data_IF_555242438149
#
_entry.id   IF_555242438149
#
_cell.length_a   1.000
_cell.length_b   1.000
_cell.length_c   1.000
_cell.angle_alpha   90.00
_cell.angle_beta   90.00
_cell.angle_gamma   90.00
#
_symmetry.space_group_name_H-M   'P 1'
#
loop_
_entity.id
_entity.type
_entity.pdbx_description
1 polymer ?
#
# COMPACT_ATOMS: atom_id res chain seq x y z
N UNK A 1 -46.62 -22.58 3.63
CA UNK A 1 -47.08 -21.22 3.87
C UNK A 1 -46.86 -20.37 3.20
N UNK A 2 -48.06 -20.08 2.24
CA UNK A 2 -47.67 -18.96 1.44
C UNK A 2 -48.60 -17.16 1.69
N UNK A 3 -47.76 -16.26 1.62
CA UNK A 3 -48.44 -14.90 1.59
C UNK A 3 -47.48 -14.49 0.25
N UNK A 4 -48.02 -14.29 -0.97
CA UNK A 4 -48.88 -13.25 -1.16
C UNK A 4 -49.21 -12.07 -0.17
N UNK A 5 -48.95 -11.23 -0.43
CA UNK A 5 -50.02 -9.59 -0.69
C UNK A 5 -49.49 -9.05 -1.94
N UNK A 6 -51.31 -8.70 -1.97
CA UNK A 6 -51.63 -7.95 -3.53
C UNK A 6 -52.92 -7.26 -2.74
N UNK A 7 -53.00 -6.03 -3.08
CA UNK A 7 -53.50 -4.48 -3.33
C UNK A 7 -53.30 -3.22 -3.39
N UNK A 8 -52.80 -2.95 -4.92
CA UNK A 8 -54.13 -1.97 -5.22
C UNK A 8 -54.49 -0.98 -4.62
N UNK A 9 -54.87 0.11 -5.18
CA UNK A 9 -54.39 1.39 -6.17
C UNK A 9 -54.55 2.75 -5.70
N UNK A 10 -54.46 3.39 -6.78
CA UNK A 10 -54.91 4.60 -7.99
C UNK A 10 -54.65 5.68 -7.18
N UNK A 11 -54.60 6.13 -8.81
CA UNK A 11 -54.74 7.92 -9.48
C UNK A 11 -53.32 8.24 -9.19
N UNK A 12 -53.21 9.75 -10.42
CA UNK A 12 -53.55 9.61 -12.12
C UNK A 12 -52.79 10.74 -12.87
N UNK A 13 -52.54 10.61 -14.39
CA UNK A 13 -52.21 11.41 -14.96
C UNK A 13 -50.42 12.06 -15.19
N UNK A 14 -50.25 12.23 -16.81
CA UNK A 14 -50.09 12.39 -18.01
C UNK A 14 -49.62 11.87 -18.68
N UNK A 15 -49.61 10.47 -19.63
CA UNK A 15 -49.61 10.67 -21.26
C UNK A 15 -48.57 11.55 -21.95
N UNK A 16 -47.68 10.61 -22.67
CA UNK A 16 -47.89 10.78 -24.47
C UNK A 16 -46.50 10.24 -24.95
N UNK A 17 -46.26 8.88 -25.65
CA UNK A 17 -47.14 8.03 -26.51
C UNK A 17 -45.48 7.72 -27.24
N UNK A 18 -45.69 6.35 -28.08
CA UNK A 18 -46.71 5.57 -28.54
C UNK A 18 -45.95 5.06 -29.70
N UNK A 19 -46.11 3.84 -29.52
CA UNK A 19 -45.97 2.64 -30.39
C UNK A 19 -45.43 2.54 -31.76
N UNK A 20 -44.72 1.25 -31.80
CA UNK A 20 -45.20 -0.11 -32.10
C UNK A 20 -44.89 -1.34 -32.50
N UNK A 21 -44.61 -2.36 -31.73
CA UNK A 21 -44.91 -3.97 -31.93
C UNK A 21 -45.91 -4.66 -32.26
N UNK A 22 -45.91 -5.33 -33.00
CA UNK A 22 -46.52 -6.51 -33.49
C UNK A 22 -46.03 -7.42 -34.54
N UNK A 23 -45.12 -8.38 -33.91
CA UNK A 23 -45.75 -9.42 -33.86
C UNK A 23 -45.83 -10.22 -35.34
N UNK A 24 -45.54 -11.93 -35.00
CA UNK A 24 -45.78 -13.00 -35.82
C UNK A 24 -44.71 -14.04 -36.74
N UNK A 25 -44.61 -15.24 -36.00
CA UNK A 25 -44.58 -16.14 -36.97
C UNK A 25 -43.27 -16.75 -36.75
N UNK A 26 -42.70 -18.18 -35.86
CA UNK A 26 -42.02 -19.48 -36.24
C UNK A 26 -41.82 -19.50 -37.77
N UNK A 27 -40.51 -20.33 -37.28
CA UNK A 27 -40.63 -22.00 -37.93
C UNK A 27 -39.37 -22.18 -38.19
N UNK A 28 -38.83 -23.30 -37.27
CA UNK A 28 -37.60 -24.41 -37.46
C UNK A 28 -37.72 -25.46 -38.66
N UNK A 29 -36.41 -25.67 -39.48
CA UNK A 29 -35.77 -26.82 -38.65
C UNK A 29 -34.37 -26.89 -39.14
N UNK A 30 -33.43 -27.25 -38.44
CA UNK A 30 -32.80 -28.61 -38.28
C UNK A 30 -31.53 -28.83 -39.72
N UNK A 31 -30.51 -28.96 -39.01
CA UNK A 31 -29.42 -29.61 -39.28
C UNK A 31 -28.53 -29.78 -40.60
N UNK A 32 -27.02 -30.12 -40.73
CA UNK A 32 -26.00 -30.25 -41.54
C UNK A 32 -25.34 -28.76 -42.15
N UNK A 33 -24.27 -29.37 -42.34
CA UNK A 33 -22.79 -30.23 -42.48
C UNK A 33 -22.44 -29.63 -43.19
N UNK A 34 -20.78 -29.57 -43.06
CA UNK A 34 -19.58 -29.62 -44.18
C UNK A 34 -19.45 -28.86 -45.88
N UNK A 35 -19.18 -27.76 -46.16
CA UNK A 35 -17.90 -27.99 -47.06
C UNK A 35 -17.78 -26.56 -47.82
N UNK A 36 -16.50 -26.47 -47.96
CA UNK A 36 -16.02 -25.74 -48.83
C UNK A 36 -16.24 -25.82 -50.41
N UNK A 37 -16.55 -24.80 -50.85
CA UNK A 37 -17.01 -24.18 -52.18
C UNK A 37 -16.23 -23.23 -52.93
N UNK A 38 -15.38 -22.29 -53.02
CA UNK A 38 -15.09 -21.64 -53.67
C UNK A 38 -15.97 -21.40 -55.12
N UNK A 39 -17.10 -21.26 -55.66
CA UNK A 39 -17.61 -21.13 -57.20
C UNK A 39 -17.72 -19.73 -57.44
N UNK A 40 -16.70 -19.38 -58.30
CA UNK A 40 -16.92 -18.01 -58.82
C UNK A 40 -17.52 -17.46 -59.77
N UNK A 41 -16.94 -16.39 -59.21
CA UNK A 41 -17.31 -14.82 -61.00
C UNK A 41 -15.94 -14.04 -60.70
N UNK A 42 -15.68 -14.10 -61.62
CA UNK A 42 -13.81 -13.30 -61.80
C UNK A 42 -14.94 -12.19 -62.38
N UNK A 43 -14.81 -11.07 -61.56
CA UNK A 43 -14.78 -9.96 -62.27
C UNK A 43 -13.19 -8.99 -61.52
N UNK A 44 -12.84 -8.13 -62.39
CA UNK A 44 -11.48 -7.85 -61.62
C UNK A 44 -11.79 -6.87 -60.87
N UNK A 45 -11.28 -7.70 -59.62
CA UNK A 45 -10.36 -6.91 -58.54
C UNK A 45 -9.43 -7.43 -57.83
N UNK A 46 -7.88 -6.86 -57.22
CA UNK A 46 -7.13 -7.46 -56.83
C UNK A 46 -7.18 -8.10 -55.20
N UNK A 47 -6.78 -8.84 -55.16
CA UNK A 47 -6.93 -10.14 -54.53
C UNK A 47 -5.88 -9.43 -53.29
N UNK A 48 -5.98 -8.07 -52.91
CA UNK A 48 -4.70 -7.75 -51.43
C UNK A 48 -5.07 -7.92 -50.60
N UNK A 49 -4.48 -9.58 -50.32
CA UNK A 49 -4.15 -10.04 -49.03
C UNK A 49 -3.38 -8.69 -48.47
N UNK A 50 -3.66 -7.36 -47.90
CA UNK A 50 -2.81 -6.63 -47.22
C UNK A 50 -2.75 -7.75 -45.69
N UNK A 51 -1.59 -7.66 -45.27
CA UNK A 51 -1.17 -8.00 -43.83
C UNK A 51 -1.64 -7.77 -42.67
N UNK A 52 -2.89 -8.33 -42.64
CA UNK A 52 -3.88 -7.86 -41.28
C UNK A 52 -2.96 -7.77 -39.85
N UNK A 53 -2.17 -8.05 -40.00
CA UNK A 53 -1.42 -8.07 -38.49
C UNK A 53 -0.63 -6.36 -38.55
N UNK A 54 -0.43 -6.14 -39.71
CA UNK A 54 0.35 -4.53 -39.82
C UNK A 54 -0.62 -3.95 -40.21
N UNK A 55 -1.88 -3.90 -40.36
CA UNK A 55 -3.30 -3.20 -40.60
C UNK A 55 -4.09 -2.99 -39.19
N UNK A 56 -4.13 -4.28 -38.28
CA UNK A 56 -4.21 -4.09 -36.91
C UNK A 56 -3.06 -3.64 -35.98
N UNK A 57 -2.05 -3.74 -36.63
CA UNK A 57 -0.88 -3.08 -35.29
C UNK A 57 -0.91 -1.65 -35.88
N UNK A 58 -1.12 -0.67 -37.20
CA UNK A 58 -1.77 -0.09 -37.40
C UNK A 58 -3.23 0.81 -36.54
N UNK A 59 -4.04 -0.36 -36.32
CA UNK A 59 -5.24 0.40 -35.69
C UNK A 59 -5.39 -0.13 -34.51
N UNK A 60 -4.14 -1.22 -33.92
CA UNK A 60 -4.22 -1.23 -32.77
C UNK A 60 -3.40 0.40 -31.58
N UNK A 61 -2.29 0.60 -32.68
CA UNK A 61 -1.65 1.93 -32.89
C UNK A 61 -2.32 3.01 -32.64
N UNK A 62 -3.45 3.30 -33.54
CA UNK A 62 -4.28 4.39 -33.36
C UNK A 62 -4.89 4.49 -32.54
N UNK A 63 -5.51 3.25 -31.72
CA UNK A 63 -6.68 3.42 -30.41
C UNK A 63 -6.11 3.48 -29.52
N UNK A 64 -4.86 2.79 -29.26
CA UNK A 64 -3.40 3.10 -27.87
C UNK A 64 -3.36 4.60 -27.66
N UNK A 65 -3.21 5.38 -28.90
CA UNK A 65 -2.77 7.10 -28.87
C UNK A 65 -4.05 7.50 -28.73
N UNK A 66 -5.45 7.20 -28.55
CA UNK A 66 -6.94 7.61 -28.68
C UNK A 66 -7.17 7.65 -27.03
N UNK A 67 -6.28 6.41 -26.32
CA UNK A 67 -6.47 6.83 -24.62
C UNK A 67 -5.65 7.90 -24.62
N UNK A 68 -6.16 9.59 -25.15
CA UNK A 68 -5.24 10.70 -25.24
C UNK A 68 -4.76 10.92 -23.79
N UNK A 69 -3.78 11.23 -23.38
CA UNK A 69 -2.86 11.88 -21.71
C UNK A 69 -4.13 11.96 -21.17
N UNK A 70 -4.95 12.89 -20.97
CA UNK A 70 -6.14 13.05 -20.47
C UNK A 70 -6.78 12.20 -20.27
N UNK A 71 -7.51 10.98 -20.87
CA UNK A 71 -7.99 9.48 -20.35
C UNK A 71 -7.00 8.95 -19.46
N UNK A 72 -5.82 9.28 -19.64
CA UNK A 72 -4.92 8.03 -18.59
C UNK A 72 -4.75 8.91 -17.60
N UNK A 73 -5.14 10.54 -16.99
CA UNK A 73 -4.39 11.14 -16.28
C UNK A 73 -6.12 11.01 -15.16
N UNK A 74 -7.51 10.81 -16.09
CA UNK A 74 -8.47 10.62 -15.52
C UNK A 74 -8.53 9.03 -14.63
N UNK A 75 -7.95 7.79 -15.03
CA UNK A 75 -7.84 6.79 -14.87
C UNK A 75 -6.71 6.65 -13.73
N UNK A 76 -5.77 7.26 -13.70
CA UNK A 76 -4.66 7.49 -12.94
C UNK A 76 -4.64 8.13 -11.76
N UNK A 77 -5.47 9.50 -11.56
CA UNK A 77 -6.33 10.45 -10.69
C UNK A 77 -7.46 9.56 -9.59
N UNK A 78 -8.07 8.66 -10.37
CA UNK A 78 -9.28 8.06 -8.95
C UNK A 78 -8.60 7.60 -8.06
N UNK A 79 -7.87 6.64 -8.37
CA UNK A 79 -7.22 6.40 -6.52
C UNK A 79 -6.53 7.54 -5.58
N UNK A 80 -6.17 8.58 -6.13
CA UNK A 80 -5.14 8.89 -5.80
C UNK A 80 -6.17 10.19 -4.79
N UNK A 81 -7.19 10.43 -5.65
CA UNK A 81 -8.45 11.68 -5.40
C UNK A 81 -9.24 10.88 -4.40
N UNK A 82 -9.35 9.25 -4.13
CA UNK A 82 -9.68 8.90 -3.48
C UNK A 82 -8.90 8.56 -1.77
N UNK A 83 -7.66 8.53 -2.26
CA UNK A 83 -6.94 8.85 -0.68
C UNK A 83 -6.76 9.76 -0.46
N UNK A 84 -7.02 11.15 -0.82
CA UNK A 84 -6.71 12.11 -0.65
C UNK A 84 -8.29 12.79 -0.17
N UNK A 85 -9.54 12.16 -0.80
CA UNK A 85 -10.27 12.64 -0.33
C UNK A 85 -11.09 12.11 1.23
N UNK A 86 -10.47 11.17 1.42
CA UNK A 86 -10.64 10.07 2.71
C UNK A 86 -9.25 10.73 3.89
N UNK A 87 -8.29 11.23 3.00
CA UNK A 87 -7.38 11.80 3.99
C UNK A 87 -8.04 13.19 4.83
N UNK A 88 -8.75 13.60 3.40
CA UNK A 88 -9.63 15.26 4.15
C UNK A 88 -10.56 15.07 5.29
N UNK A 89 -11.15 13.70 5.00
CA UNK A 89 -11.58 13.73 6.20
C UNK A 89 -11.46 13.39 7.66
N UNK A 90 -10.22 12.52 7.50
CA UNK A 90 -9.66 12.40 9.01
C UNK A 90 -8.78 13.62 9.59
N UNK A 91 -8.68 14.65 8.47
CA UNK A 91 -8.07 15.61 8.77
C UNK A 91 -8.82 16.09 8.93
N UNK A 92 -10.44 16.82 9.04
CA UNK A 92 -11.46 17.10 9.51
C UNK A 92 -11.71 16.79 11.02
N UNK A 93 -11.78 15.50 11.48
CA UNK A 93 -12.18 14.67 12.38
C UNK A 93 -11.08 14.66 13.27
N UNK A 94 -9.88 15.47 13.04
CA UNK A 94 -8.70 15.43 13.97
C UNK A 94 -8.71 17.23 14.36
N UNK A 95 -9.53 17.59 13.76
CA UNK A 95 -9.30 19.27 13.82
C UNK A 95 -10.37 19.47 14.98
N UNK A 96 -9.55 20.60 15.95
CA UNK A 96 -9.48 20.95 17.22
C UNK A 96 -11.70 21.23 17.24
N UNK A 97 -12.45 21.57 16.41
CA UNK A 97 -14.36 21.37 16.29
C UNK A 97 -14.01 19.99 16.64
N UNK A 98 -14.13 18.85 15.88
CA UNK A 98 -14.29 17.33 16.39
C UNK A 98 -14.18 16.64 17.16
N UNK A 99 -12.38 16.60 17.36
CA UNK A 99 -11.66 16.19 18.04
C UNK A 99 -12.11 14.53 18.09
N UNK A 100 -12.41 14.24 17.11
CA UNK A 100 -12.79 12.51 17.14
C UNK A 100 -11.51 11.72 16.64
N UNK A 101 -10.81 12.12 16.41
CA UNK A 101 -9.21 11.67 15.97
C UNK A 101 -7.50 12.19 16.36
N UNK A 102 -8.35 12.02 18.16
CA UNK A 102 -7.11 13.01 18.29
C UNK A 102 -5.65 11.49 18.73
N UNK A 103 -4.29 12.27 18.62
CA UNK A 103 -3.25 11.61 18.68
C UNK A 103 -3.15 10.62 19.35
N UNK A 104 -3.71 10.01 20.57
CA UNK A 104 -4.03 8.99 21.15
C UNK A 104 -4.76 8.19 20.69
N UNK A 105 -5.88 8.65 20.17
CA UNK A 105 -7.14 7.53 19.05
C UNK A 105 -6.27 7.34 17.71
N UNK A 106 -5.66 7.95 16.95
CA UNK A 106 -5.01 7.54 16.19
C UNK A 106 -3.71 6.48 16.14
N UNK A 107 -2.77 6.72 17.74
CA UNK A 107 -1.99 5.69 17.93
C UNK A 107 -2.91 3.70 18.18
N UNK A 108 -3.80 4.46 19.15
CA UNK A 108 -4.84 2.97 19.42
C UNK A 108 -5.39 2.48 18.58
N UNK A 109 -6.07 3.27 17.02
CA UNK A 109 -6.67 2.71 15.60
C UNK A 109 -5.46 2.25 14.93
N UNK A 110 -3.81 2.59 14.81
CA UNK A 110 -3.21 2.18 14.44
C UNK A 110 -2.71 0.70 15.02
N UNK A 111 -2.63 0.48 15.84
CA UNK A 111 -2.56 -0.89 17.12
C UNK A 111 -3.48 -2.21 16.12
N UNK A 112 -4.60 -1.58 16.13
CA UNK A 112 -5.93 -1.95 15.56
C UNK A 112 -5.46 -2.53 14.34
N UNK A 113 -5.18 -1.26 13.79
CA UNK A 113 -4.63 -1.45 11.76
C UNK A 113 -3.29 -2.30 12.03
N UNK A 114 -2.83 -2.42 12.86
CA UNK A 114 -1.05 -3.57 12.55
C UNK A 114 -1.67 -4.55 13.57
N UNK A 115 -1.80 -5.17 14.14
CA UNK A 115 -2.23 -6.43 15.01
C UNK A 115 -3.51 -6.73 13.97
N UNK A 116 -4.35 -6.60 13.78
CA UNK A 116 -5.36 -7.44 13.32
C UNK A 116 -5.55 -6.75 11.44
N UNK A 117 -6.02 -5.99 11.21
CA UNK A 117 -6.48 -5.67 10.16
C UNK A 117 -5.56 -5.84 8.82
N UNK A 118 -4.33 -5.61 8.77
CA UNK A 118 -3.50 -5.68 8.03
C UNK A 118 -2.69 -6.87 7.81
N UNK A 119 -2.77 -7.75 8.66
CA UNK A 119 -2.30 -9.07 8.42
C UNK A 119 -4.00 -9.86 7.86
N UNK A 120 -4.68 -9.87 8.07
CA UNK A 120 -5.93 -9.90 7.64
C UNK A 120 -6.20 -9.74 5.69
N UNK A 121 -5.75 -8.53 5.75
CA UNK A 121 -5.63 -7.84 4.39
C UNK A 121 -4.84 -8.83 3.51
N UNK A 122 -3.29 -8.78 3.95
CA UNK A 122 -2.60 -9.48 3.45
C UNK A 122 -2.90 -10.94 3.45
N UNK A 123 -3.36 -11.78 4.13
CA UNK A 123 -3.84 -13.01 4.42
C UNK A 123 -4.93 -13.50 3.10
N UNK A 124 -6.64 -12.59 3.22
CA UNK A 124 -6.84 -13.12 1.89
C UNK A 124 -6.71 -12.52 1.18
N UNK A 125 -5.64 -11.32 0.82
CA UNK A 125 -5.10 -11.39 -0.65
C UNK A 125 -4.23 -12.28 -1.09
N UNK A 126 -3.65 -13.02 -0.64
CA UNK A 126 -2.70 -14.22 -0.96
C UNK A 126 -3.33 -15.53 -0.91
N UNK A 127 -4.76 -15.58 0.21
CA UNK A 127 -5.39 -17.04 -0.30
C UNK A 127 -6.43 -17.31 -1.31
N UNK A 128 -6.66 -15.89 -1.88
CA UNK A 128 -7.33 -15.96 -3.20
C UNK A 128 -6.74 -15.66 -4.44
N UNK A 129 -5.54 -15.07 -4.29
CA UNK A 129 -4.67 -15.05 -5.22
C UNK A 129 -3.87 -15.59 -5.78
N UNK A 130 -3.19 -16.66 -4.75
CA UNK A 130 -1.90 -17.37 -4.96
C UNK A 130 -2.64 -18.71 -5.76
N UNK A 131 -1.29 -19.42 -6.27
CA UNK A 131 -1.53 -20.92 -6.86
C UNK A 131 -0.16 -21.19 -6.67
N UNK A 132 0.22 -23.12 -6.57
CA UNK A 132 1.12 -23.33 -6.97
C UNK A 132 1.81 -22.92 -8.30
N UNK A 133 1.07 -23.44 -9.26
CA UNK A 133 1.40 -23.10 -10.70
C UNK A 133 2.06 -21.10 -10.68
N UNK A 134 1.27 -20.36 -10.36
CA UNK A 134 1.22 -18.93 -10.52
C UNK A 134 2.14 -18.87 -9.25
N UNK A 135 3.09 -19.43 -8.44
CA UNK A 135 4.21 -19.23 -7.75
C UNK A 135 5.55 -19.62 -8.78
N UNK A 136 5.73 -20.73 -9.36
CA UNK A 136 6.55 -21.16 -10.08
C UNK A 136 6.75 -20.03 -11.49
N UNK A 137 5.40 -19.98 -12.02
CA UNK A 137 6.02 -18.69 -13.28
C UNK A 137 5.86 -17.94 -12.73
N UNK A 138 5.46 -16.78 -11.82
CA UNK A 138 6.13 -15.34 -11.32
C UNK A 138 6.78 -15.46 -10.57
N UNK A 139 8.36 -16.61 -10.53
CA UNK A 139 9.11 -16.34 -9.80
C UNK A 139 10.08 -15.33 -9.55
N UNK A 140 9.78 -14.72 -10.84
CA UNK A 140 10.93 -13.30 -11.71
C UNK A 140 10.14 -11.90 -10.61
N UNK A 141 9.30 -12.28 -10.23
CA UNK A 141 8.60 -10.74 -9.65
C UNK A 141 9.03 -10.89 -7.95
N UNK A 142 9.19 -11.64 -6.86
CA UNK A 142 9.58 -11.71 -5.48
C UNK A 142 11.27 -10.74 -6.30
N UNK A 143 12.34 -11.31 -7.24
CA UNK A 143 13.15 -11.00 -7.25
C UNK A 143 13.35 -9.33 -8.02
N UNK A 144 12.09 -9.36 -8.97
CA UNK A 144 11.77 -7.95 -9.38
C UNK A 144 11.54 -6.49 -8.28
N UNK A 145 10.57 -7.22 -7.29
CA UNK A 145 10.14 -6.18 -6.63
C UNK A 145 11.69 -5.99 -5.39
N UNK A 146 12.24 -7.18 -4.67
CA UNK A 146 13.47 -6.97 -4.41
C UNK A 146 14.30 -6.36 -4.53
N UNK A 147 14.65 -5.85 -5.56
CA UNK A 147 15.70 -5.11 -6.49
C UNK A 147 15.02 -3.67 -6.63
N UNK A 148 13.80 -3.39 -6.36
CA UNK A 148 13.00 -2.36 -6.71
C UNK A 148 13.27 -1.47 -5.23
N UNK A 149 12.98 -2.92 -4.13
CA UNK A 149 13.27 -2.15 -3.00
C UNK A 149 14.54 -2.04 -2.92
N UNK A 150 16.12 -2.44 -3.37
CA UNK A 150 17.31 -2.43 -2.89
C UNK A 150 18.06 -1.01 -3.67
N UNK A 151 17.45 -1.20 -5.56
CA UNK A 151 17.80 0.35 -5.80
C UNK A 151 17.06 1.84 -5.28
N UNK A 152 15.75 1.79 -4.43
CA UNK A 152 14.98 2.34 -3.75
C UNK A 152 16.04 2.65 -2.14
N UNK A 153 16.24 1.73 -1.65
CA UNK A 153 17.23 1.84 -0.11
C UNK A 153 17.98 2.63 -0.71
N UNK A 154 19.10 2.51 -1.26
CA UNK A 154 20.05 2.87 -2.36
C UNK A 154 20.04 4.37 -2.15
N UNK A 155 19.40 4.72 -3.48
CA UNK A 155 18.94 6.32 -3.81
C UNK A 155 17.99 6.90 -2.71
N UNK A 156 17.42 6.52 -1.28
CA UNK A 156 16.93 6.73 -0.31
C UNK A 156 18.26 7.31 0.36
N UNK A 157 19.11 6.33 0.68
CA UNK A 157 20.49 6.42 1.65
C UNK A 157 21.44 7.15 0.84
N UNK A 158 21.59 7.34 -0.46
CA UNK A 158 22.69 8.66 -0.82
C UNK A 158 21.62 9.91 -0.98
N UNK A 159 20.13 9.97 -0.69
CA UNK A 159 19.27 11.77 -0.39
C UNK A 159 20.08 11.61 0.86
N UNK A 160 19.72 10.93 1.95
CA UNK A 160 20.21 11.44 3.39
C UNK A 160 21.32 11.68 3.21
N UNK A 161 22.70 11.08 2.58
CA UNK A 161 24.02 11.46 2.52
C UNK A 161 24.00 13.34 2.12
N UNK A 162 23.17 13.16 0.75
CA UNK A 162 23.20 14.41 0.28
C UNK A 162 22.40 15.74 0.92
N UNK A 163 21.52 15.34 2.04
CA UNK A 163 20.32 16.42 2.11
C UNK A 163 20.71 16.49 3.72
N UNK A 164 21.45 15.15 4.75
CA UNK A 164 21.71 15.95 5.74
C UNK A 164 20.65 16.23 6.89
N UNK A 165 19.60 15.15 7.19
CA UNK A 165 18.16 15.74 7.07
C UNK A 165 18.09 15.46 8.77
N UNK A 166 17.25 15.82 9.39
CA UNK A 166 17.37 15.47 11.17
C UNK A 166 17.37 13.96 11.22
N UNK A 167 17.88 13.42 12.22
CA UNK A 167 18.05 12.28 12.94
C UNK A 167 16.64 11.15 12.34
N UNK A 168 15.85 11.61 12.81
CA UNK A 168 14.35 11.24 12.81
C UNK A 168 14.26 10.97 11.48
N UNK A 169 14.20 11.57 10.54
CA UNK A 169 13.88 11.47 9.22
C UNK A 169 14.76 10.92 8.37
N UNK A 170 15.49 10.24 8.38
CA UNK A 170 16.77 9.22 7.62
C UNK A 170 16.27 8.22 7.83
N UNK A 171 15.26 6.94 9.10
CA UNK A 171 14.61 6.41 8.13
C UNK A 171 13.40 6.58 7.26
N UNK A 172 12.84 7.64 7.43
CA UNK A 172 11.79 7.57 6.61
C UNK A 172 12.05 8.00 5.28
N UNK A 173 13.12 8.65 4.98
CA UNK A 173 13.22 9.37 3.76
C UNK A 173 13.66 8.04 2.94
N UNK A 174 14.46 7.02 3.58
CA UNK A 174 15.15 6.22 3.13
C UNK A 174 14.05 5.12 3.11
N UNK A 175 12.88 4.56 4.07
CA UNK A 175 11.15 3.92 4.28
C UNK A 175 10.46 4.59 2.77
N UNK A 176 10.35 5.90 2.14
CA UNK A 176 9.36 6.15 1.24
C UNK A 176 10.09 6.03 0.03
N UNK A 177 11.42 5.84 -0.10
CA UNK A 177 12.15 6.09 -1.65
C UNK A 177 12.44 4.31 -1.72
N UNK A 178 12.46 3.46 -0.65
CA UNK A 178 12.35 2.35 -0.93
C UNK A 178 11.05 1.31 -1.14
N UNK A 179 9.89 1.70 0.12
CA UNK A 179 8.57 1.20 -0.17
C UNK A 179 7.94 1.71 -1.50
N UNK A 180 7.01 1.23 -2.24
CA UNK A 180 5.97 1.62 -3.29
C UNK A 180 4.61 1.37 -2.53
N UNK A 181 3.33 1.99 -3.25
CA UNK A 181 2.63 1.85 -3.35
C UNK A 181 1.76 0.27 -3.75
N UNK A 182 2.38 -0.66 -3.09
CA UNK A 182 1.59 -2.07 -4.13
C UNK A 182 0.42 -2.54 -3.65
N UNK A 183 0.24 -2.00 -2.62
CA UNK A 183 -1.77 -2.80 -2.36
C UNK A 183 -2.79 -1.95 -2.84
N UNK A 184 -2.88 -0.68 -3.13
CA UNK A 184 -3.71 0.68 -3.42
C UNK A 184 -3.48 1.03 -4.39
N UNK A 185 -2.91 1.09 -5.76
CA UNK A 185 -2.49 1.41 -6.41
C UNK A 185 -2.31 0.44 -7.80
N UNK A 186 -1.88 -0.64 -7.34
CA UNK A 186 -1.29 -1.71 -8.33
C UNK A 186 -2.52 -2.46 -8.78
N UNK A 187 -3.36 -2.65 -7.27
CA UNK A 187 -4.59 -3.42 -7.44
C UNK A 187 -5.97 -2.89 -8.19
N UNK A 188 -5.90 -1.19 -8.16
CA UNK A 188 -6.70 -0.29 -8.68
C UNK A 188 -6.51 -0.38 -10.17
N UNK A 189 -5.24 0.15 -10.61
CA UNK A 189 -4.65 0.77 -11.78
C UNK A 189 -4.73 -0.27 -12.72
N UNK A 190 -4.03 -1.21 -12.68
CA UNK A 190 -4.07 -2.39 -13.30
C UNK A 190 -5.46 -3.45 -13.62
N UNK A 191 -6.25 -3.22 -12.96
CA UNK A 191 -7.67 -4.20 -13.53
C UNK A 191 -7.99 -2.66 -14.25
N UNK A 192 -8.19 -1.60 -14.03
CA UNK A 192 -8.96 -0.47 -15.07
C UNK A 192 -8.63 -0.16 -15.97
N UNK A 193 -7.34 -0.90 -16.31
CA UNK A 193 -6.74 -0.56 -17.80
C UNK A 193 -7.05 -1.97 -18.36
N UNK A 194 -7.57 -2.79 -17.94
CA UNK A 194 -8.55 -3.72 -18.27
C UNK A 194 -10.27 -4.16 -18.92
N UNK A 195 -10.15 -3.28 -18.07
CA UNK A 195 -11.78 -2.84 -17.67
C UNK A 195 -12.40 -1.51 -19.20
N UNK A 196 -11.63 -0.64 -19.86
CA UNK A 196 -11.38 0.48 -20.49
C UNK A 196 -12.14 0.03 -21.61
N UNK A 197 -13.10 1.11 -22.61
CA UNK A 197 -13.34 0.71 -23.52
C UNK A 197 -12.45 0.96 -25.00
N UNK A 198 -11.77 -0.59 -25.35
CA UNK A 198 -10.87 0.01 -26.32
C UNK A 198 -9.61 -0.68 -26.30
N UNK A 199 -9.36 -1.57 -24.68
CA UNK A 199 -8.02 -1.78 -24.02
C UNK A 199 -7.60 -2.61 -25.21
N UNK A 200 -6.09 -2.88 -25.31
CA UNK A 200 -5.39 -3.70 -26.17
C UNK A 200 -5.29 -5.05 -25.72
N UNK A 201 -5.42 -5.46 -24.79
CA UNK A 201 -5.34 -6.40 -23.63
C UNK A 201 -5.99 -7.77 -23.94
N UNK A 202 -7.26 -7.49 -24.72
CA UNK A 202 -7.68 -8.85 -25.67
C UNK A 202 -9.10 -8.92 -24.82
N UNK A 203 -9.99 -9.90 -23.83
CA UNK A 203 -11.07 -10.35 -23.49
C UNK A 203 -10.76 -9.42 -22.35
N UNK A 204 -12.07 -8.86 -21.88
CA UNK A 204 -11.79 -7.56 -20.65
C UNK A 204 -11.90 -8.58 -19.31
N UNK A 205 -12.45 -9.77 -19.14
CA UNK A 205 -12.46 -10.70 -18.30
C UNK A 205 -11.86 -11.55 -17.91
N UNK A 206 -10.83 -11.74 -18.76
CA UNK A 206 -9.51 -12.93 -19.20
C UNK A 206 -8.36 -12.16 -18.61
N UNK A 207 -8.56 -10.67 -19.64
CA UNK A 207 -7.14 -9.86 -18.61
C UNK A 207 -7.62 -9.20 -16.88
N UNK A 208 -8.37 -9.15 -16.84
CA UNK A 208 -9.05 -8.66 -15.58
C UNK A 208 -8.82 -9.35 -14.09
N UNK A 209 -9.28 -11.06 -14.82
CA UNK A 209 -8.69 -12.27 -13.89
C UNK A 209 -6.87 -12.23 -13.93
N UNK A 210 -6.40 -12.13 -14.93
CA UNK A 210 -4.79 -11.93 -14.80
C UNK A 210 -4.14 -10.96 -13.75
N UNK A 211 -4.77 -9.49 -14.01
CA UNK A 211 -4.03 -8.51 -13.85
C UNK A 211 -4.51 -8.47 -12.23
N UNK A 212 -5.48 -8.68 -11.98
CA UNK A 212 -5.71 -9.14 -10.34
C UNK A 212 -4.70 -10.23 -9.82
N UNK A 213 -4.77 -11.08 -10.63
CA UNK A 213 -3.88 -12.21 -9.77
C UNK A 213 -1.96 -11.36 -9.56
N UNK A 214 -1.65 -10.81 -10.79
CA UNK A 214 -0.54 -9.72 -10.88
C UNK A 214 -0.56 -9.25 -9.90
N UNK A 215 -1.58 -8.10 -9.87
CA UNK A 215 -1.65 -7.18 -8.94
C UNK A 215 -1.39 -7.82 -7.03
N UNK A 216 -2.53 -8.91 -7.07
CA UNK A 216 -2.43 -8.92 -5.62
C UNK A 216 -1.09 -10.18 -4.93
N UNK A 217 0.07 -10.87 -6.12
CA UNK A 217 1.09 -11.28 -5.73
C UNK A 217 1.65 -10.29 -5.91
N UNK A 218 2.04 -9.28 -6.56
CA UNK A 218 2.90 -7.89 -6.30
C UNK A 218 2.59 -7.66 -4.87
N UNK A 219 1.21 -7.32 -4.38
CA UNK A 219 0.85 -6.63 -3.12
C UNK A 219 1.44 -7.04 -2.10
N UNK A 220 1.29 -9.07 -2.01
CA UNK A 220 2.05 -10.02 -1.05
C UNK A 220 3.24 -9.80 -0.77
N UNK A 221 4.42 -9.66 -1.86
CA UNK A 221 5.98 -9.64 -2.08
C UNK A 221 6.55 -8.06 -1.28
N UNK A 222 5.52 -7.15 -2.06
CA UNK A 222 5.97 -5.91 -1.87
C UNK A 222 5.41 -6.04 -0.06
N UNK A 223 4.32 -6.40 0.50
CA UNK A 223 4.11 -6.25 1.65
C UNK A 223 5.28 -7.22 2.63
N UNK A 224 5.87 -8.68 2.03
CA UNK A 224 7.05 -8.92 2.88
C UNK A 224 8.15 -8.10 2.69
N UNK A 225 8.57 -7.42 1.91
CA UNK A 225 9.31 -6.61 1.14
C UNK A 225 9.29 -5.29 2.73
N UNK A 226 8.24 -4.98 2.71
CA UNK A 226 7.84 -3.54 3.69
C UNK A 226 8.07 -4.55 5.01
N UNK A 227 7.44 -5.20 5.44
CA UNK A 227 6.99 -5.60 7.05
C UNK A 227 8.48 -6.10 7.46
N UNK A 228 9.65 -6.48 6.35
CA UNK A 228 11.10 -7.10 6.73
C UNK A 228 12.38 -5.92 6.39
N UNK A 229 11.66 -5.35 5.17
CA UNK A 229 13.15 -4.45 5.25
C UNK A 229 12.91 -3.00 6.04
N UNK A 230 11.69 -2.51 5.53
CA UNK A 230 11.34 -1.14 5.72
C UNK A 230 11.29 -1.08 7.22
N UNK A 231 10.30 -1.80 7.50
CA UNK A 231 10.29 -1.82 9.12
C UNK A 231 11.27 -1.75 10.08
N UNK A 232 12.59 -2.53 9.97
CA UNK A 232 14.15 -2.81 10.05
C UNK A 232 14.86 -0.99 9.88
N UNK A 233 14.08 -0.53 8.89
CA UNK A 233 14.58 0.98 8.30
C UNK A 233 13.98 2.44 9.39
N UNK A 234 12.86 1.96 9.71
CA UNK A 234 12.52 2.28 10.19
C UNK A 234 12.47 2.38 11.96
N UNK A 235 12.31 1.32 12.30
CA UNK A 235 12.91 1.28 13.93
C UNK A 235 14.49 1.17 14.00
N UNK A 236 14.78 1.09 13.40
CA UNK A 236 16.55 1.73 13.57
C UNK A 236 16.74 3.23 13.74
N UNK A 237 15.82 4.30 12.59
CA UNK A 237 15.88 5.19 12.94
C UNK A 237 15.14 5.96 13.88
N UNK A 238 14.22 4.99 14.78
CA UNK A 238 13.18 5.41 15.79
C UNK A 238 14.35 5.05 17.39
N UNK A 239 14.58 4.37 17.20
CA UNK A 239 15.82 4.19 18.33
C UNK A 239 16.73 4.95 18.40
N UNK A 240 17.65 5.25 17.31
CA UNK A 240 18.49 6.12 17.35
C UNK A 240 17.97 7.66 17.69
N UNK A 241 17.09 8.03 17.12
CA UNK A 241 16.32 9.09 17.84
C UNK A 241 15.97 9.13 19.22
N UNK A 242 15.32 8.19 19.74
CA UNK A 242 15.08 8.16 21.35
C UNK A 242 16.32 7.95 22.21
N UNK A 243 17.20 7.91 21.69
CA UNK A 243 18.69 7.36 22.36
C UNK A 243 18.99 8.98 22.22
N UNK A 244 18.79 9.90 21.32
CA UNK A 244 19.70 11.08 21.24
C UNK A 244 19.05 11.90 22.32
N UNK A 245 17.20 11.79 21.96
CA UNK A 245 16.51 12.62 22.86
C UNK A 245 16.41 12.12 24.29
N UNK A 246 16.94 11.19 24.81
CA UNK A 246 17.23 10.67 26.16
C UNK A 246 18.63 11.04 26.45
N UNK A 247 19.54 11.09 25.89
CA UNK A 247 20.83 11.88 25.73
C UNK A 247 20.81 13.33 26.51
N UNK A 248 20.25 14.04 25.43
CA UNK A 248 19.30 15.66 25.36
C UNK A 248 18.92 16.25 26.91
N UNK A 249 17.77 15.11 26.83
CA UNK A 249 16.97 15.58 28.29
C UNK A 249 18.22 15.64 29.23
N UNK A 250 18.53 14.34 29.69
CA UNK A 250 19.88 14.23 30.58
C UNK A 250 20.61 15.66 31.04
N UNK A 251 21.08 15.82 29.13
CA UNK A 251 22.43 17.40 29.71
C UNK A 251 21.67 18.26 29.64
N UNK A 252 20.50 18.48 29.40
CA UNK A 252 19.60 19.54 29.92
C UNK A 252 18.96 19.27 31.13
N UNK A 253 18.91 18.85 31.94
CA UNK A 253 18.56 18.14 33.65
C UNK A 253 19.79 18.32 34.19
N UNK A 254 21.41 17.99 34.11
CA UNK A 254 22.72 18.23 34.41
C UNK A 254 22.52 20.00 34.18
N UNK A 255 22.27 20.28 33.14
CA UNK A 255 22.89 21.70 32.89
C UNK A 255 21.42 23.00 34.08
N UNK A 256 20.63 22.75 34.04
CA UNK A 256 19.52 23.11 35.06
C UNK A 256 20.31 23.15 36.59
N UNK A 257 20.34 21.75 36.81
CA UNK A 257 21.11 21.40 37.92
C UNK A 257 22.79 22.07 38.49
N UNK A 258 23.35 22.39 37.18
CA UNK A 258 24.57 23.19 37.58
C UNK A 258 23.99 24.53 37.77
N UNK A 259 23.09 25.53 37.04
CA UNK A 259 22.58 26.60 37.05
C UNK A 259 22.05 26.78 38.69
N UNK A 260 21.40 25.87 39.32
CA UNK A 260 21.34 26.38 40.84
C UNK A 260 22.44 25.85 41.49
N UNK A 261 23.46 25.36 41.61
CA UNK A 261 24.58 25.09 42.36
C UNK A 261 25.65 26.18 42.13
N UNK A 262 25.76 27.47 41.56
CA UNK A 262 26.42 28.55 41.98
C UNK A 262 25.85 29.48 42.55
N UNK A 263 24.52 29.17 43.54
CA UNK A 263 24.01 30.30 44.00
C UNK A 263 24.01 30.01 46.09
N UNK A 264 24.28 28.97 46.28
CA UNK A 264 24.65 28.69 47.75
C UNK A 264 25.77 28.45 48.12
N UNK A 265 26.57 28.24 48.36
CA UNK A 265 27.83 28.01 49.51
C UNK A 265 27.19 27.65 51.03
N UNK A 266 26.74 27.27 50.88
CA UNK A 266 26.93 26.49 52.38
C UNK A 266 25.83 24.93 52.62
N UNK A 267 26.70 23.54 53.38
CA UNK A 267 26.00 22.32 54.06
C UNK A 267 25.77 21.19 52.77
N UNK A 268 26.73 20.44 52.96
CA UNK A 268 27.02 19.32 52.57
C UNK A 268 25.28 18.38 53.42
N UNK A 269 24.44 17.56 52.74
CA UNK A 269 23.60 16.83 53.60
C UNK A 269 23.07 15.60 52.40
N UNK A 270 23.20 14.38 52.61
CA UNK A 270 22.45 13.64 51.80
C UNK A 270 21.42 13.74 51.17
N UNK A 271 20.79 13.45 50.09
CA UNK A 271 19.34 13.17 49.58
C UNK A 271 19.44 11.53 48.39
N UNK A 272 18.91 10.86 49.39
CA UNK A 272 18.56 9.52 48.85
C UNK A 272 17.95 9.88 47.92
N UNK A 273 17.72 8.95 46.40
CA UNK A 273 16.30 9.33 45.50
C UNK A 273 15.54 8.29 46.14
N UNK A 274 14.24 9.35 46.11
CA UNK A 274 12.82 8.67 46.27
C UNK A 274 11.94 8.25 45.29
N UNK A 275 12.12 6.79 45.35
CA UNK A 275 11.37 5.70 44.66
C UNK A 275 9.82 6.24 44.32
N UNK A 276 9.45 7.41 43.59
CA UNK A 276 7.58 7.34 43.55
C UNK A 276 7.50 6.71 41.82
N UNK A 277 7.24 5.69 41.97
CA UNK A 277 6.75 4.74 40.29
C UNK A 277 4.79 5.54 40.17
N UNK A 278 4.62 6.42 39.85
CA UNK A 278 3.07 6.53 39.45
C UNK A 278 2.73 5.00 38.32
N UNK A 279 1.55 4.36 38.90
CA UNK A 279 1.04 3.15 38.38
C UNK A 279 0.71 3.52 37.12
N UNK A 280 0.94 4.45 36.13
CA UNK A 280 0.54 4.15 34.62
C UNK A 280 1.56 3.80 33.74
N UNK A 281 2.78 3.77 33.44
CA UNK A 281 3.64 3.05 32.61
C UNK A 281 3.62 1.87 32.63
N UNK A 282 2.79 0.89 33.01
CA UNK A 282 2.85 -0.44 32.62
C UNK A 282 2.41 -1.20 31.34
N UNK A 283 1.61 -0.45 30.64
CA UNK A 283 0.63 -0.85 29.08
C UNK A 283 1.74 -1.26 28.10
N UNK A 284 2.97 -0.27 28.04
CA UNK A 284 3.88 -0.14 26.63
C UNK A 284 4.96 -0.51 27.05
N UNK A 285 4.98 -1.76 28.04
CA UNK A 285 6.57 -2.25 28.51
C UNK A 285 6.30 -3.61 28.16
N UNK A 286 5.46 -4.44 27.45
CA UNK A 286 5.70 -5.63 26.57
C UNK A 286 6.27 -5.89 25.38
N UNK A 287 6.85 -4.75 24.85
CA UNK A 287 7.50 -5.10 23.56
C UNK A 287 8.63 -4.23 23.34
N UNK A 288 9.40 -3.35 24.34
CA UNK A 288 10.63 -3.01 24.19
C UNK A 288 11.34 -3.72 25.51
N UNK A 289 11.78 -5.13 25.25
CA UNK A 289 13.14 -5.97 25.97
C UNK A 289 14.34 -4.89 26.28
N UNK A 290 14.70 -4.07 27.44
CA UNK A 290 15.87 -3.65 27.91
C UNK A 290 17.37 -4.42 27.19
N UNK A 291 17.86 -2.69 26.81
CA UNK A 291 19.30 -3.22 26.77
C UNK A 291 19.74 -2.23 27.93
N UNK A 292 19.97 -2.58 28.69
CA UNK A 292 20.93 -1.56 29.68
C UNK A 292 21.78 -1.17 29.30
N UNK A 293 22.37 -0.24 29.36
CA UNK A 293 23.45 0.36 28.99
C UNK A 293 24.32 0.64 30.53
N UNK A 294 24.70 -0.35 31.13
CA UNK A 294 25.61 -0.38 32.62
C UNK A 294 27.28 -0.62 31.32
N UNK A 295 28.13 0.06 31.83
CA UNK A 295 29.45 -0.23 31.26
C UNK A 295 29.80 -1.23 31.43
N UNK A 296 29.84 -2.45 30.40
CA UNK A 296 29.95 -3.77 29.81
C UNK A 296 31.57 -3.63 29.40
N UNK A 297 32.59 -3.90 30.15
CA UNK A 297 33.80 -4.13 29.22
C UNK A 297 33.93 -5.15 27.72
N UNK A 298 34.45 -4.31 26.85
CA UNK A 298 34.32 -4.93 25.22
C UNK A 298 34.88 -6.25 25.62
N UNK A 299 33.91 -7.27 25.54
CA UNK A 299 34.34 -8.74 25.65
C UNK A 299 34.46 -9.14 23.62
N UNK A 300 35.11 -9.42 23.24
CA UNK A 300 34.77 -9.39 21.50
C UNK A 300 34.26 -11.04 21.42
N UNK A 301 33.09 -10.39 21.30
CA UNK A 301 31.59 -11.35 21.02
C UNK A 301 32.25 -12.50 19.51
N UNK A 302 32.10 -13.80 19.75
CA UNK A 302 32.02 -14.58 18.32
C UNK A 302 31.37 -14.24 17.11
N UNK A 303 31.57 -14.60 15.67
CA UNK A 303 30.80 -14.14 14.92
C UNK A 303 29.79 -14.59 15.09
N UNK A 304 29.83 -15.99 15.71
CA UNK A 304 28.54 -16.69 16.42
C UNK A 304 27.59 -16.27 17.24
N UNK A 305 28.18 -15.16 18.29
CA UNK A 305 27.25 -14.57 19.10
C UNK A 305 26.24 -13.51 18.54
N UNK A 306 27.05 -13.01 17.32
CA UNK A 306 26.15 -11.73 16.29
C UNK A 306 25.35 -12.51 15.42
N UNK A 307 25.88 -13.69 14.82
CA UNK A 307 24.89 -14.16 14.62
C UNK A 307 23.24 -14.66 14.83
N UNK A 308 23.88 -15.03 16.13
CA UNK A 308 22.41 -15.61 16.82
C UNK A 308 21.80 -14.25 17.53
N UNK A 309 22.33 -13.19 17.70
CA UNK A 309 21.18 -12.21 18.04
C UNK A 309 21.14 -11.43 16.69
N UNK A 310 21.64 -11.62 15.89
CA UNK A 310 20.86 -11.08 14.45
C UNK A 310 19.79 -12.17 13.93
N UNK A 311 19.74 -13.27 14.15
CA UNK A 311 19.14 -14.39 13.42
C UNK A 311 17.74 -14.16 15.06
N UNK A 312 17.43 -13.68 16.02
CA UNK A 312 16.87 -13.61 17.16
C UNK A 312 16.19 -12.06 16.80
N UNK A 313 17.31 -11.35 16.48
CA UNK A 313 15.97 -9.66 15.82
C UNK A 313 15.32 -9.69 14.31
N UNK A 314 15.72 -10.98 13.47
CA UNK A 314 15.27 -11.46 12.02
C UNK A 314 13.87 -11.97 12.77
N UNK A 315 14.04 -13.24 13.71
CA UNK A 315 12.92 -14.27 14.09
C UNK A 315 11.89 -13.78 14.74
N UNK A 316 12.39 -11.80 15.75
CA UNK A 316 11.27 -11.49 16.34
C UNK A 316 10.87 -10.49 15.40
N UNK A 317 11.19 -10.10 14.15
CA UNK A 317 10.34 -9.18 13.29
C UNK A 317 9.95 -9.80 12.37
N UNK A 318 9.85 -11.70 11.92
CA UNK A 318 8.91 -12.43 10.80
C UNK A 318 7.92 -12.63 12.17
N UNK A 319 7.54 -12.33 13.67
CA UNK A 319 6.44 -12.40 14.18
C UNK A 319 5.67 -11.66 14.22
N UNK A 320 6.44 -10.27 13.52
CA UNK A 320 5.11 -9.21 13.36
C UNK A 320 4.01 -9.61 12.92
N UNK A 321 2.94 -9.07 13.17
CA UNK A 321 1.35 -10.00 12.74
C UNK A 321 0.89 -9.65 11.23
N UNK A 322 1.77 -8.59 10.52
CA UNK A 322 1.39 -8.91 8.73
C UNK A 322 2.50 -9.71 8.16
N UNK A 323 3.41 -10.18 8.78
CA UNK A 323 4.61 -11.01 8.39
C UNK A 323 4.25 -12.88 8.48
N UNK A 324 3.40 -12.99 9.55
CA UNK A 324 2.60 -14.20 9.81
C UNK A 324 1.44 -14.60 8.89
N UNK A 325 0.78 -13.12 8.62
CA UNK A 325 -0.38 -12.83 7.56
C UNK A 325 0.24 -13.60 6.49
N UNK A 326 0.85 -12.82 6.32
CA UNK A 326 1.68 -13.37 4.23
C UNK A 326 2.10 -14.24 4.35
N UNK A 327 3.01 -15.09 5.52
CA UNK A 327 3.17 -16.36 5.69
C UNK A 327 1.98 -17.82 5.33
N UNK A 328 0.99 -17.33 6.66
CA UNK A 328 0.28 -17.98 6.41
C UNK A 328 -0.98 -18.06 5.53
N UNK A 329 -0.80 -16.95 4.80
CA UNK A 329 -1.66 -16.59 2.92
C UNK A 329 -0.75 -17.68 1.98
N UNK A 330 0.21 -17.41 2.04
CA UNK A 330 1.20 -18.02 0.98
C UNK A 330 1.00 -19.68 1.25
N UNK A 331 1.59 -20.21 2.34
CA UNK A 331 1.25 -21.86 2.41
C UNK A 331 -0.31 -21.85 2.13
N UNK A 332 -1.07 -21.10 2.76
CA UNK A 332 -2.57 -21.63 2.41
C UNK A 332 -3.09 -21.85 0.83
N UNK A 333 -2.78 -20.59 0.61
CA UNK A 333 -2.68 -20.23 -0.95
C UNK A 333 -1.98 -21.57 -1.78
N UNK A 334 -1.34 -21.54 -1.40
CA UNK A 334 -0.10 -22.59 -2.25
C UNK A 334 -1.00 -24.39 -2.31
N UNK A 335 -1.22 -24.22 -1.25
CA UNK A 335 -1.60 -25.31 -0.91
C UNK A 335 -3.36 -25.80 -1.67
N UNK A 336 -3.78 -26.27 -2.74
CA UNK A 336 -5.02 -26.60 -3.02
C UNK A 336 -6.16 -27.01 -2.32
N UNK A 337 -5.63 -28.28 -1.87
CA UNK A 337 -6.75 -28.61 -0.84
C UNK A 337 -7.28 -27.92 0.63
N UNK A 338 -6.70 -27.31 0.56
CA UNK A 338 -6.61 -26.14 1.77
C UNK A 338 -7.60 -24.45 1.37
N UNK A 339 -7.05 -24.33 0.53
CA UNK A 339 -7.80 -23.16 -0.18
C UNK A 339 -9.08 -23.37 -0.77
N UNK A 340 -9.08 -24.86 -1.15
CA UNK A 340 -10.63 -25.44 -1.93
C UNK A 340 -11.46 -25.03 -0.30
N UNK A 341 -10.70 -25.74 0.65
CA UNK A 341 -11.80 -25.62 2.02
C UNK A 341 -12.13 -24.51 2.60
N UNK A 342 -11.31 -23.07 2.38
CA UNK A 342 -11.45 -22.01 2.83
C UNK A 342 -12.42 -21.09 1.68
N UNK A 343 -11.79 -20.82 0.35
CA UNK A 343 -12.13 -20.12 -0.79
C UNK A 343 -13.62 -20.96 -1.74
N UNK A 344 -14.52 -20.59 -2.32
CA UNK A 344 -15.18 -21.16 -2.79
C UNK A 344 -16.81 -21.03 -2.20
N UNK A 345 -17.52 -21.00 -3.38
CA UNK A 345 -18.87 -20.48 -2.85
C UNK A 345 -20.14 -21.66 -1.93
N UNK A 346 -19.04 -23.06 -2.06
CA UNK A 346 -19.55 -24.27 -1.46
C UNK A 346 -18.47 -24.73 0.19
N UNK A 347 -17.27 -24.07 -0.14
CA UNK A 347 -16.70 -24.17 0.84
C UNK A 347 -16.44 -24.23 1.97
N UNK A 348 -16.51 -25.09 3.56
CA UNK A 348 -16.70 -25.56 4.56
C UNK A 348 -16.30 -24.87 5.39
N UNK A 349 -15.70 -23.99 5.58
CA UNK A 349 -14.56 -23.04 5.97
C UNK A 349 -14.71 -21.55 5.74
N UNK A 350 -15.25 -20.93 4.67
CA UNK A 350 -15.55 -20.06 3.43
C UNK A 350 -16.13 -19.02 5.31
N UNK A 351 -16.55 -19.06 6.51
CA UNK A 351 -16.52 -18.36 6.67
C UNK A 351 -15.27 -17.38 7.81
N UNK A 352 -14.91 -18.39 8.30
CA UNK A 352 -13.62 -17.37 8.16
C UNK A 352 -12.74 -16.86 7.76
N UNK A 353 -12.62 -17.22 6.04
CA UNK A 353 -11.88 -16.51 4.76
C UNK A 353 -12.83 -14.74 4.88
N UNK A 354 -14.40 -15.28 4.45
CA UNK A 354 -15.06 -13.67 4.24
C UNK A 354 -14.92 -12.97 6.08
N UNK A 355 -15.20 -13.58 7.00
CA UNK A 355 -14.37 -12.72 8.04
C UNK A 355 -13.36 -11.77 7.96
N UNK A 356 -12.30 -12.82 7.85
CA UNK A 356 -10.86 -12.20 7.46
C UNK A 356 -10.74 -10.82 6.00
N UNK A 357 -12.15 -11.04 4.97
CA UNK A 357 -11.93 -10.36 4.34
C UNK A 357 -12.53 -9.18 4.58
N UNK A 358 -13.27 -9.60 5.72
CA UNK A 358 -14.56 -8.25 6.00
C UNK A 358 -13.36 -7.24 6.84
N UNK A 359 -12.66 -7.38 8.19
CA UNK A 359 -11.90 -7.07 8.58
C UNK A 359 -10.93 -6.15 7.99
N UNK A 360 -10.00 -6.79 7.31
CA UNK A 360 -8.79 -6.76 6.07
C UNK A 360 -9.31 -5.29 5.27
N UNK A 361 -10.43 -5.51 4.94
CA UNK A 361 -11.46 -4.16 4.03
C UNK A 361 -11.35 -2.97 4.75
N UNK A 362 -11.04 -2.88 6.20
CA UNK A 362 -10.48 -1.75 7.10
C UNK A 362 -9.59 -1.18 7.02
N UNK A 363 -8.94 -1.72 6.50
CA UNK A 363 -6.79 -1.66 7.01
C UNK A 363 -7.03 -0.19 6.29
N UNK A 364 -7.15 -0.43 4.49
CA UNK A 364 -6.97 1.07 3.61
C UNK A 364 -7.33 2.08 4.31
N UNK A 365 -8.76 2.31 4.45
CA UNK A 365 -9.77 3.48 5.06
C UNK A 365 -9.11 3.69 6.31
N UNK A 366 -8.97 3.23 7.63
CA UNK A 366 -8.57 3.77 8.70
C UNK A 366 -6.98 4.06 8.51
N UNK A 367 -5.75 3.81 7.46
CA UNK A 367 -4.56 3.86 7.43
C UNK A 367 -4.99 5.31 6.52
N UNK A 368 -6.13 5.65 6.03
CA UNK A 368 -5.71 6.68 5.11
C UNK A 368 -6.25 7.84 6.18
N UNK A 369 -7.38 7.63 7.02
CA UNK A 369 -7.92 8.48 8.08
C UNK A 369 -6.77 8.86 9.20
N UNK A 370 -6.15 8.03 9.72
CA UNK A 370 -4.77 8.08 10.24
C UNK A 370 -3.78 9.13 10.01
N UNK A 371 -3.52 8.86 8.57
CA UNK A 371 -2.79 9.73 7.74
C UNK A 371 -2.95 11.04 7.44
N UNK A 372 -4.53 11.17 7.44
CA UNK A 372 -5.00 12.58 6.88
C UNK A 372 -5.25 13.20 8.31
N UNK A 373 -5.83 12.57 9.91
CA UNK A 373 -5.07 13.68 10.83
C UNK A 373 -3.74 14.02 11.36
N UNK A 374 -3.09 12.81 10.99
CA UNK A 374 -1.77 13.16 11.10
C UNK A 374 -1.26 14.73 10.07
N UNK A 375 -1.77 15.03 8.91
CA UNK A 375 -1.69 15.84 8.17
C UNK A 375 -2.10 17.24 8.78
N UNK A 376 -3.26 17.70 9.52
CA UNK A 376 -3.59 18.45 10.55
C UNK A 376 -2.67 19.38 11.13
N UNK A 377 -1.26 18.45 12.04
CA UNK A 377 -0.12 18.96 12.43
C UNK A 377 0.92 19.44 11.70
N UNK A 378 1.02 18.69 10.61
CA UNK A 378 2.12 18.49 9.62
C UNK A 378 1.83 20.10 9.06
N UNK A 379 1.04 20.30 8.74
CA UNK A 379 0.53 21.50 7.96
C UNK A 379 0.61 22.75 8.49
N UNK A 380 0.07 22.36 9.88
CA UNK A 380 0.49 24.08 11.10
C UNK A 380 1.66 23.97 11.26
N UNK A 381 2.54 23.21 11.34
CA UNK A 381 4.25 23.06 11.75
C UNK A 381 4.85 23.62 10.66
N UNK A 382 4.76 22.97 9.37
CA UNK A 382 5.23 23.30 8.34
C UNK A 382 6.91 22.29 8.63
N UNK A 383 6.47 21.22 9.04
CA UNK A 383 7.40 20.45 9.84
C UNK A 383 9.24 19.86 8.91
N UNK A 384 8.62 19.86 7.56
CA UNK A 384 9.30 19.17 6.60
C UNK A 384 9.82 20.40 5.35
N UNK A 385 10.73 20.97 5.35
CA UNK A 385 11.82 21.65 4.24
C UNK A 385 11.36 21.23 2.95
N UNK A 386 11.30 22.09 1.83
CA UNK A 386 10.93 21.82 0.44
C UNK A 386 12.14 21.31 0.36
N UNK A 387 13.19 20.76 0.48
CA UNK A 387 14.28 20.07 -0.49
C UNK A 387 13.77 18.71 0.00
N UNK A 388 13.38 18.55 1.11
CA UNK A 388 13.26 16.91 0.82
C UNK A 388 12.08 16.74 0.45
N UNK A 389 10.71 17.07 0.26
CA UNK A 389 10.13 16.62 -0.57
C UNK A 389 10.10 16.63 -1.67
N UNK A 390 11.32 17.67 -2.42
CA UNK A 390 11.49 17.91 -3.79
C UNK A 390 12.50 16.25 -4.12
N UNK A 391 13.38 16.11 -3.05
CA UNK A 391 14.46 14.67 -3.13
C UNK A 391 13.49 13.51 -3.54
N UNK A 392 12.51 13.63 -2.30
CA UNK A 392 11.77 12.17 -2.17
C UNK A 392 10.78 12.15 -3.43
N UNK A 393 10.80 12.99 -4.12
CA UNK A 393 9.70 12.95 -5.60
C UNK A 393 10.52 13.08 -6.36
N UNK A 394 12.13 13.28 -6.78
CA UNK A 394 13.07 12.70 -7.85
C UNK A 394 13.14 11.39 -7.97
N UNK A 395 13.74 11.20 -6.60
CA UNK A 395 13.83 9.79 -6.34
C UNK A 395 13.06 8.91 -6.90
N UNK A 396 11.60 9.33 -6.51
CA UNK A 396 10.80 8.03 -6.63
C UNK A 396 10.05 7.98 -8.28
N UNK A 397 9.90 9.51 -8.72
CA UNK A 397 9.25 10.17 -10.05
C UNK A 397 10.45 10.00 -11.32
N UNK A 398 11.35 10.14 -10.82
CA UNK A 398 12.40 10.04 -12.00
C UNK A 398 13.39 9.60 -12.10
N UNK A 399 14.64 8.81 -10.49
CA UNK A 399 15.49 7.49 -10.55
C UNK A 399 15.16 6.81 -11.00
N UNK A 400 13.78 5.90 -10.51
CA UNK A 400 13.12 4.69 -10.02
C UNK A 400 12.07 4.70 -11.14
N UNK A 401 12.63 4.97 -12.51
CA UNK A 401 11.90 5.40 -13.76
C UNK A 401 10.84 3.87 -14.10
N UNK A 402 11.96 2.46 -13.41
CA UNK A 402 11.35 1.38 -13.47
C UNK A 402 9.97 0.98 -12.49
N UNK A 403 9.66 1.91 -11.59
CA UNK A 403 8.52 1.83 -10.45
C UNK A 403 8.37 3.05 -9.82
N UNK A 404 7.29 3.77 -10.75
CA UNK A 404 6.63 5.13 -10.72
C UNK A 404 5.81 5.04 -9.28
N UNK A 405 5.71 3.66 -8.62
CA UNK A 405 4.75 4.30 -7.50
C UNK A 405 4.79 5.25 -6.34
N UNK A 406 3.62 5.95 -6.34
CA UNK A 406 4.24 6.87 -4.97
C UNK A 406 4.06 5.83 -3.24
N UNK A 407 4.55 6.26 -2.58
CA UNK A 407 5.42 5.45 -1.15
C UNK A 407 3.92 5.09 -0.66
N UNK A 408 4.56 3.81 -0.47
CA UNK A 408 3.30 2.67 0.61
C UNK A 408 2.47 3.96 1.23
N UNK A 409 1.64 3.24 1.75
CA UNK A 409 0.62 3.87 3.19
C UNK A 409 1.10 3.12 4.30
N UNK A 410 1.28 2.09 4.23
CA UNK A 410 1.78 1.45 5.68
C UNK A 410 3.07 1.87 6.33
N UNK A 411 3.78 2.62 5.55
CA UNK A 411 4.74 3.33 6.19
C UNK A 411 4.29 4.83 7.14
N UNK A 412 3.08 4.99 7.32
CA UNK A 412 2.37 5.99 7.98
C UNK A 412 2.31 5.17 9.42
N UNK A 413 1.82 4.00 9.19
CA UNK A 413 2.20 2.61 10.13
C UNK A 413 3.15 2.48 11.21
N UNK A 414 4.17 2.68 10.56
CA UNK A 414 5.15 2.23 11.17
C UNK A 414 5.96 3.78 12.06
N UNK A 415 5.48 4.99 11.26
CA UNK A 415 5.89 6.25 11.84
C UNK A 415 4.68 6.38 13.11
N UNK A 416 4.07 6.18 13.12
CA UNK A 416 2.84 6.05 14.01
C UNK A 416 3.06 4.79 15.24
N UNK A 417 3.48 3.50 14.62
CA UNK A 417 3.85 2.89 16.15
C UNK A 417 5.00 3.19 16.42
N UNK A 418 5.57 3.80 16.10
CA UNK A 418 6.84 3.77 16.72
C UNK A 418 6.96 5.51 17.23
N UNK A 419 5.98 5.96 16.95
CA UNK A 419 5.20 7.42 17.84
C UNK A 419 6.63 8.55 17.06
N UNK A 420 7.28 8.53 15.84
CA UNK A 420 8.65 9.26 15.37
C UNK A 420 7.82 9.29 14.13
N UNK A 421 8.15 10.79 13.45
CA UNK A 421 8.05 11.42 11.99
C UNK A 421 6.63 11.10 11.34
N UNK A 422 5.55 10.94 12.69
CA UNK A 422 4.02 11.08 12.22
C UNK A 422 3.91 12.28 11.13
N UNK A 423 3.91 13.34 11.68
CA UNK A 423 3.96 14.79 10.88
C UNK A 423 4.10 14.73 9.70
N UNK A 424 5.56 14.41 9.27
CA UNK A 424 6.31 14.72 8.88
C UNK A 424 6.15 13.32 7.67
N UNK A 425 5.70 11.96 7.70
CA UNK A 425 5.12 11.01 6.69
C UNK A 425 3.85 11.45 5.72
N UNK A 426 2.76 12.13 7.23
CA UNK A 426 1.72 12.94 6.56
C UNK A 426 1.85 13.74 5.53
N UNK A 427 2.81 14.93 5.66
CA UNK A 427 3.22 15.80 4.39
C UNK A 427 3.65 15.39 3.72
N UNK A 428 5.07 14.64 3.63
CA UNK A 428 5.60 13.82 2.47
C UNK A 428 4.50 13.10 1.64
N UNK A 429 3.65 12.07 2.18
CA UNK A 429 3.08 11.57 1.32
C UNK A 429 1.76 12.34 0.67
N UNK A 430 1.04 13.04 1.32
CA UNK A 430 0.29 14.18 0.81
C UNK A 430 1.10 15.13 -0.68
N UNK A 431 2.06 15.19 -0.64
CA UNK A 431 3.32 15.95 -1.91
C UNK A 431 2.95 15.07 -2.79
N UNK A 432 3.93 13.79 -2.36
CA UNK A 432 3.93 12.38 -3.21
C UNK A 432 2.85 12.30 -3.74
N UNK A 433 1.45 11.50 -3.26
CA UNK A 433 0.20 11.26 -3.59
C UNK A 433 0.18 12.79 -5.15
N UNK A 434 0.05 13.44 -4.66
CA UNK A 434 -0.53 14.55 -5.59
C UNK A 434 0.25 14.66 -6.60
N UNK A 435 2.00 14.63 -6.47
CA UNK A 435 2.51 14.26 -8.18
C UNK A 435 2.93 13.46 -8.56
N UNK A 436 1.69 11.92 -8.00
CA UNK A 436 1.97 10.65 -8.39
C UNK A 436 1.00 10.87 -9.51
N UNK A 437 -0.15 11.67 -9.37
CA UNK A 437 -1.40 11.84 -10.59
C UNK A 437 -0.70 11.81 -12.14
N UNK A 438 0.08 13.05 -12.04
CA UNK A 438 0.40 13.68 -13.07
C UNK A 438 2.08 12.37 -13.31
N UNK A 439 3.13 12.49 -12.36
CA UNK A 439 4.28 11.36 -13.38
C UNK A 439 3.82 10.23 -13.58
N UNK A 440 2.62 9.00 -12.99
CA UNK A 440 2.30 7.67 -13.12
C UNK A 440 1.34 8.27 -14.72
N UNK A 441 0.73 9.07 -15.10
CA UNK A 441 0.25 9.16 -16.30
C UNK A 441 1.72 9.55 -17.40
N UNK A 442 2.32 10.62 -16.97
CA UNK A 442 3.52 10.66 -18.32
C UNK A 442 4.07 9.59 -18.19
N UNK A 443 4.35 8.69 -17.24
CA UNK A 443 5.62 7.54 -17.36
C UNK A 443 4.28 6.37 -18.52
N UNK A 444 2.97 6.34 -18.03
CA UNK A 444 2.23 5.38 -18.52
C UNK A 444 2.20 5.49 -20.16
N UNK A 445 2.09 6.96 -20.07
CA UNK A 445 2.25 7.34 -21.81
C UNK A 445 3.46 7.18 -22.70
N UNK A 446 4.65 7.32 -21.85
CA UNK A 446 5.90 6.96 -22.14
C UNK A 446 6.50 5.76 -22.52
N UNK A 447 5.74 4.66 -21.91
CA UNK A 447 5.83 3.00 -21.94
C UNK A 447 5.15 3.11 -23.07
N UNK A 448 3.89 3.00 -22.63
CA UNK A 448 3.03 3.00 -24.02
C UNK A 448 3.43 3.61 -25.54
N UNK A 449 3.92 4.86 -25.23
CA UNK A 449 4.59 5.08 -26.80
C UNK A 449 6.01 3.98 -27.16
N UNK A 450 6.48 4.22 -26.29
CA UNK A 450 7.92 3.04 -26.54
C UNK A 450 7.49 1.52 -26.68
N UNK A 451 6.51 1.08 -26.22
CA UNK A 451 5.71 -0.49 -26.98
C UNK A 451 5.33 -0.24 -27.91
N UNK A 452 4.73 0.92 -28.65
CA UNK A 452 4.36 1.19 -29.88
C UNK A 452 5.01 0.98 -31.00
#
# INVERSE_FOLDING_TARGET
MVLRVENTAESDSTRKGSILAAEVGSILPENRGDNGGCSGVITRDSCYRVDDERLSRLLLYWRIIRMGFWGLLGVASMPILQVLIISAIGAFMATDYLNLLPSNTRNSLNKIVFVVFTPSLIFTSLVESVTFQDIISMWFMPINIGITFLCGGILGWIAVKLIKPKPHLEGLIMAMCSTGNYANLLVIMVPAICTDNGSPFGDHVICKAKALSYASFSMAWGSFYTWTCTYQMMQASALKYNAIKETEELSNHANQNTHILDTNNDHIDQIMPSSNLTSQDIENQCIVQQTSVGNVKKKDGSISDKLVAMLKKIVNQLLAPPTLGSFAGLIIGAIPWIKHLLTGEKAPLRVIQDSMILLGAGTIPCLTLILGGNLTQGLRKASVGPTIIITVMLVRFVLLIMFALPPGVNISTMAELFSVGQEECAMLMMWTYLAAAFALTTWSSVYMWILS
#
